data_IF_627268091125
#
_entry.id   IF_627268091125
#
_cell.length_a   1.000
_cell.length_b   1.000
_cell.length_c   1.000
_cell.angle_alpha   90.00
_cell.angle_beta   90.00
_cell.angle_gamma   90.00
#
_symmetry.space_group_name_H-M   'P 1'
#
loop_
_entity.id
_entity.type
_entity.pdbx_description
1 polymer ?
#
# COMPACT_ATOMS: atom_id res chain seq x y z
N UNK A 1 -20.39 2.29 -17.34
CA UNK A 1 -18.89 1.59 -17.18
C UNK A 1 -20.05 0.29 -15.94
N UNK A 2 -19.96 -0.83 -16.56
CA UNK A 2 -20.91 -1.69 -15.84
C UNK A 2 -19.63 -2.45 -14.74
N UNK A 3 -19.98 -2.14 -13.29
CA UNK A 3 -19.29 -2.57 -11.87
C UNK A 3 -19.62 -4.17 -12.32
N UNK A 4 -18.39 -5.37 -12.47
CA UNK A 4 -19.35 -6.68 -12.26
C UNK A 4 -20.04 -7.15 -11.21
N UNK A 5 -20.77 -7.90 -10.87
CA UNK A 5 -22.23 -8.35 -10.20
C UNK A 5 -21.42 -8.51 -8.66
N UNK A 6 -21.86 -8.14 -7.63
CA UNK A 6 -21.35 -8.70 -6.16
C UNK A 6 -21.00 -9.93 -5.85
N UNK A 7 -19.89 -10.24 -5.56
CA UNK A 7 -19.20 -11.85 -5.21
C UNK A 7 -18.50 -11.82 -6.48
N UNK A 8 -17.59 -11.54 -7.43
CA UNK A 8 -16.74 -11.83 -8.10
C UNK A 8 -15.65 -10.53 -7.73
N UNK A 9 -15.10 -10.32 -6.65
CA UNK A 9 -14.17 -9.49 -6.33
C UNK A 9 -12.90 -10.40 -6.54
N UNK A 10 -12.79 -11.76 -6.97
CA UNK A 10 -11.98 -12.45 -7.25
C UNK A 10 -10.92 -12.45 -8.24
N UNK A 11 -11.63 -11.64 -9.14
CA UNK A 11 -11.08 -11.08 -10.59
C UNK A 11 -10.56 -9.94 -10.88
N UNK A 12 -10.62 -8.67 -10.06
CA UNK A 12 -10.91 -7.80 -10.60
C UNK A 12 -9.30 -7.24 -9.21
N UNK A 13 -9.23 -7.49 -8.20
CA UNK A 13 -8.09 -7.42 -7.12
C UNK A 13 -7.07 -7.62 -8.27
N UNK A 14 -5.50 -6.82 -8.17
CA UNK A 14 -4.51 -7.00 -8.50
C UNK A 14 -4.37 -8.54 -8.42
N UNK A 15 -3.62 -10.01 -9.29
CA UNK A 15 -2.71 -11.00 -8.88
C UNK A 15 -1.84 -10.47 -7.55
N UNK A 16 -2.10 -11.33 -6.07
CA UNK A 16 -1.22 -11.29 -5.41
C UNK A 16 -0.57 -12.38 -4.89
N UNK A 17 -0.86 -13.44 -5.75
CA UNK A 17 -0.01 -14.82 -5.73
C UNK A 17 1.20 -15.32 -6.56
N UNK A 18 1.75 -14.19 -7.29
CA UNK A 18 2.93 -14.52 -8.31
C UNK A 18 4.32 -14.72 -7.81
N UNK A 19 4.20 -14.58 -6.40
CA UNK A 19 5.55 -14.80 -5.68
C UNK A 19 5.19 -16.07 -4.65
N UNK A 20 5.88 -16.93 -4.13
CA UNK A 20 6.52 -17.65 -2.93
C UNK A 20 6.62 -16.84 -1.81
N UNK A 21 7.06 -15.32 -1.79
CA UNK A 21 7.60 -14.62 -0.67
C UNK A 21 6.95 -13.81 -0.45
N UNK A 22 5.85 -13.58 0.60
CA UNK A 22 4.60 -12.91 0.93
C UNK A 22 5.02 -11.66 1.00
N UNK A 23 6.30 -11.22 1.42
CA UNK A 23 7.12 -9.60 1.02
C UNK A 23 7.24 -8.75 -0.13
N UNK A 24 7.21 -9.80 -1.43
CA UNK A 24 7.36 -9.78 -2.68
C UNK A 24 6.08 -9.64 -2.79
N UNK A 25 5.53 -10.95 -2.47
CA UNK A 25 3.55 -10.20 -3.06
C UNK A 25 3.11 -8.63 -2.35
N UNK A 26 3.54 -8.24 -1.21
CA UNK A 26 2.88 -6.91 -0.93
C UNK A 26 3.61 -6.13 -1.82
N UNK A 27 4.86 -6.06 -2.22
CA UNK A 27 5.58 -4.87 -3.39
C UNK A 27 5.16 -4.59 -4.84
N UNK A 28 5.14 -6.35 -5.06
CA UNK A 28 4.57 -6.72 -6.50
C UNK A 28 3.09 -6.01 -7.13
N UNK A 29 2.17 -5.60 -5.95
CA UNK A 29 1.22 -4.55 -6.18
C UNK A 29 1.15 -3.43 -6.70
N UNK A 30 2.76 -2.49 -6.49
CA UNK A 30 2.92 -1.23 -7.15
C UNK A 30 3.83 -1.77 -8.66
N UNK A 31 3.99 -2.75 -8.76
CA UNK A 31 4.85 -2.89 -10.41
C UNK A 31 3.95 -3.12 -11.39
N UNK A 32 2.19 -2.88 -11.18
CA UNK A 32 1.33 -3.13 -12.19
C UNK A 32 1.58 -1.99 -13.15
N UNK A 33 1.66 -1.89 -14.20
CA UNK A 33 1.71 -1.07 -15.12
C UNK A 33 -0.02 -1.00 -15.87
N UNK A 34 -0.82 -0.33 -16.14
CA UNK A 34 -2.41 -0.09 -16.61
C UNK A 34 -2.11 -0.75 -17.55
N UNK A 35 -2.98 -1.74 -18.10
CA UNK A 35 -3.60 -2.33 -19.37
C UNK A 35 -3.72 -1.65 -20.55
N UNK A 36 -3.08 -2.04 -21.14
CA UNK A 36 -3.27 -0.70 -22.82
C UNK A 36 -3.18 0.22 -22.47
N UNK A 37 -1.56 0.49 -23.42
CA UNK A 37 -0.39 1.40 -22.95
C UNK A 37 -0.91 2.76 -24.30
N UNK A 38 -1.81 2.28 -24.98
CA UNK A 38 -2.74 3.12 -25.69
C UNK A 38 -3.25 3.95 -25.98
N UNK A 39 -3.54 4.59 -25.12
CA UNK A 39 -4.34 5.56 -24.49
C UNK A 39 -4.37 6.39 -22.82
N UNK A 40 -5.21 7.29 -22.29
CA UNK A 40 -5.13 7.70 -21.73
C UNK A 40 -5.29 7.00 -20.30
N UNK A 41 -4.17 6.58 -19.00
CA UNK A 41 -4.66 6.25 -17.99
C UNK A 41 -5.83 6.71 -17.35
N UNK A 42 -6.94 5.90 -17.40
CA UNK A 42 -8.15 5.97 -16.60
C UNK A 42 -8.57 5.08 -15.42
N UNK A 43 -7.49 5.26 -14.35
CA UNK A 43 -7.40 4.75 -12.87
C UNK A 43 -7.92 3.04 -12.47
N UNK A 44 -8.33 3.32 -11.58
CA UNK A 44 -9.03 2.29 -10.76
C UNK A 44 -10.80 2.80 -10.96
N UNK A 45 -11.41 1.52 -11.66
CA UNK A 45 -12.82 2.01 -11.94
C UNK A 45 -13.96 1.62 -10.66
N UNK A 46 -13.11 1.08 -9.29
CA UNK A 46 -13.99 1.54 -8.37
C UNK A 46 -14.13 3.03 -7.72
N UNK A 47 -13.18 3.56 -7.68
CA UNK A 47 -12.46 4.90 -6.81
C UNK A 47 -13.23 5.85 -8.21
N UNK A 48 -13.45 5.30 -9.61
CA UNK A 48 -13.79 6.47 -10.26
C UNK A 48 -15.50 6.56 -10.10
N UNK A 49 -16.17 5.13 -9.65
CA UNK A 49 -17.36 4.86 -9.24
C UNK A 49 -17.77 5.97 -8.18
N UNK A 50 -16.85 5.35 -6.85
CA UNK A 50 -17.38 6.36 -5.67
C UNK A 50 -17.28 7.70 -6.06
N UNK A 51 -16.48 8.36 -6.89
CA UNK A 51 -16.52 9.78 -7.15
C UNK A 51 -17.68 10.29 -8.11
N UNK A 52 -18.15 9.38 -8.72
CA UNK A 52 -18.97 10.20 -9.86
C UNK A 52 -20.71 9.38 -8.63
N UNK A 53 -20.75 9.07 -8.19
CA UNK A 53 -21.58 8.80 -7.03
C UNK A 53 -21.44 8.54 -6.11
N UNK A 54 -21.49 10.03 -4.81
CA UNK A 54 -21.13 9.95 -3.39
C UNK A 54 -21.59 9.35 -2.57
N UNK A 55 -23.02 8.93 -2.60
CA UNK A 55 -23.80 8.58 -1.89
C UNK A 55 -23.85 6.97 -1.37
N UNK A 56 -23.45 7.42 -0.08
CA UNK A 56 -22.98 5.80 0.49
C UNK A 56 -23.90 4.23 0.03
N UNK A 57 -24.84 4.93 0.36
CA UNK A 57 -26.49 3.49 0.28
C UNK A 57 -26.83 3.38 -1.35
N UNK A 58 -26.44 4.03 -2.64
CA UNK A 58 -26.24 3.92 -3.63
C UNK A 58 -25.75 2.69 -4.33
N UNK A 59 -26.12 1.90 -5.17
CA UNK A 59 -26.08 0.54 -5.26
C UNK A 59 -24.99 0.44 -6.40
N UNK A 60 -24.44 1.49 -6.88
CA UNK A 60 -23.32 1.98 -7.64
C UNK A 60 -21.67 2.10 -6.64
N UNK A 61 -22.42 2.75 -5.41
CA UNK A 61 -21.14 3.23 -4.51
C UNK A 61 -21.03 2.28 -3.65
N UNK A 62 -22.16 0.96 -2.80
CA UNK A 62 -21.90 -0.15 -2.42
C UNK A 62 -20.42 -1.19 -2.81
N UNK A 63 -20.79 -1.72 -3.85
CA UNK A 63 -19.88 -2.21 -4.04
C UNK A 63 -18.14 -2.03 -4.44
N UNK A 64 -18.19 -0.61 -4.58
CA UNK A 64 -16.70 0.32 -4.69
C UNK A 64 -16.35 0.33 -3.40
N UNK A 65 -17.15 0.61 -2.69
CA UNK A 65 -16.54 0.68 -0.85
C UNK A 65 -16.32 -0.59 -0.83
N UNK A 66 -17.57 -1.78 -0.81
CA UNK A 66 -16.71 -3.29 -0.55
C UNK A 66 -15.49 -3.80 -1.34
N UNK A 67 -15.38 -3.40 -2.68
CA UNK A 67 -14.03 -3.59 -3.39
C UNK A 67 -12.37 -3.32 -2.29
N UNK A 68 -12.86 -1.86 -2.01
CA UNK A 68 -11.70 -1.31 -1.32
C UNK A 68 -11.57 -1.84 -0.32
N UNK A 69 -12.39 -2.17 0.71
CA UNK A 69 -12.38 -2.84 2.07
C UNK A 69 -11.77 -4.58 2.00
N UNK A 70 -11.91 -4.86 0.49
CA UNK A 70 -12.14 -6.53 0.58
C UNK A 70 -9.99 -6.24 0.25
N UNK A 71 -9.76 -5.12 -0.66
CA UNK A 71 -8.17 -5.52 -1.15
C UNK A 71 -7.17 -5.28 0.22
N UNK A 72 -8.22 -4.10 0.85
CA UNK A 72 -6.77 -3.83 1.99
C UNK A 72 -6.99 -5.23 3.50
N UNK A 73 -7.78 -5.94 3.76
CA UNK A 73 -8.23 -7.01 3.87
C UNK A 73 -7.05 -8.31 3.59
N UNK A 74 -7.13 -8.49 1.82
CA UNK A 74 -6.49 -9.25 1.16
C UNK A 74 -4.88 -8.83 1.64
N UNK A 75 -4.64 -7.40 1.43
CA UNK A 75 -2.67 -7.32 1.79
C UNK A 75 -3.21 -7.10 2.88
N UNK A 76 -3.54 -7.26 3.93
CA UNK A 76 -3.15 -7.79 5.70
C UNK A 76 -3.40 -9.22 5.80
N UNK A 77 -3.85 -10.23 5.36
CA UNK A 77 -3.48 -11.73 4.74
C UNK A 77 -2.41 -11.86 4.59
N UNK A 78 -1.90 -11.13 3.40
CA UNK A 78 -0.25 -11.52 3.27
C UNK A 78 0.56 -11.02 4.27
N UNK A 79 0.47 -9.75 4.71
CA UNK A 79 1.32 -9.17 5.56
C UNK A 79 1.09 -10.13 6.75
N UNK A 80 -0.13 -10.90 7.22
CA UNK A 80 0.46 -11.87 8.52
C UNK A 80 1.38 -12.93 8.00
N UNK A 81 0.64 -13.52 7.02
CA UNK A 81 2.28 -14.75 5.88
C UNK A 81 3.36 -13.99 5.61
N UNK A 82 3.75 -12.58 6.00
CA UNK A 82 4.94 -12.20 6.17
C UNK A 82 5.34 -12.41 7.36
N UNK A 83 5.08 -12.24 8.56
CA UNK A 83 5.31 -12.24 9.97
C UNK A 83 4.73 -10.76 10.51
N UNK A 84 4.07 -9.64 9.70
CA UNK A 84 3.71 -8.50 10.44
C UNK A 84 3.18 -8.43 11.21
N UNK A 85 3.86 -7.34 12.43
CA UNK A 85 3.12 -7.26 13.99
C UNK A 85 1.85 -6.86 13.60
N UNK A 86 1.38 -6.37 13.22
CA UNK A 86 -0.25 -5.28 12.75
C UNK A 86 -0.49 -5.84 11.65
N UNK A 87 -0.48 -7.08 11.19
CA UNK A 87 -1.34 -7.16 9.87
C UNK A 87 -2.25 -6.37 9.07
N UNK A 88 -3.58 -6.28 9.79
CA UNK A 88 -4.89 -5.14 10.09
C UNK A 88 -4.05 -3.49 9.23
N UNK A 89 -3.42 -2.95 10.24
CA UNK A 89 -2.31 -1.93 9.79
C UNK A 89 -2.06 -1.87 8.72
N UNK A 90 -0.94 -2.89 8.67
CA UNK A 90 0.07 -2.63 7.45
C UNK A 90 -1.07 -2.97 5.99
N UNK A 91 -1.99 -3.95 6.22
CA UNK A 91 -2.78 -4.31 4.99
C UNK A 91 -3.33 -2.60 4.52
N UNK A 92 -4.21 -1.78 5.67
CA UNK A 92 -4.59 -0.44 5.57
C UNK A 92 -3.72 0.71 4.82
N UNK A 93 -2.67 0.41 5.30
CA UNK A 93 -1.43 1.65 5.10
C UNK A 93 -0.98 1.22 3.49
N UNK A 94 -0.67 0.02 2.91
CA UNK A 94 -0.50 -0.35 1.20
C UNK A 94 -1.77 -0.16 0.55
N UNK A 95 -3.03 -0.14 0.78
CA UNK A 95 -4.58 0.32 0.44
C UNK A 95 -3.99 1.58 -0.27
N UNK A 96 -4.43 2.47 1.04
CA UNK A 96 -4.21 3.94 0.94
C UNK A 96 -3.01 4.47 0.10
N UNK A 97 -1.83 3.83 -0.02
CA UNK A 97 -1.08 4.04 -0.25
C UNK A 97 -1.22 3.55 -2.50
N UNK A 98 -1.72 2.50 -2.45
CA UNK A 98 -2.15 2.14 -3.27
C UNK A 98 -3.36 2.91 -4.47
N UNK A 99 -3.62 3.25 -3.51
CA UNK A 99 -5.17 4.42 -4.13
C UNK A 99 -4.35 5.65 -4.06
N UNK A 100 -3.54 6.55 -3.65
CA UNK A 100 -2.75 7.13 -3.74
C UNK A 100 -1.78 6.78 -5.23
N UNK A 101 -1.32 6.08 -5.67
CA UNK A 101 -0.51 5.29 -6.87
C UNK A 101 -1.13 6.28 -7.85
N UNK A 102 -2.68 5.07 -7.91
CA UNK A 102 -3.35 5.22 -8.70
C UNK A 102 -3.98 6.56 -9.06
N UNK A 103 -4.61 7.04 -8.36
CA UNK A 103 -4.96 8.63 -8.20
C UNK A 103 -4.04 9.67 -8.91
N UNK A 104 -2.86 9.39 -8.09
CA UNK A 104 -1.51 10.08 -9.37
C UNK A 104 -1.10 10.01 -10.26
N UNK A 105 -1.58 8.53 -10.65
CA UNK A 105 -0.89 8.36 -11.94
C UNK A 105 -1.62 8.67 -13.13
N UNK A 106 -3.51 8.21 -12.41
CA UNK A 106 -4.35 9.28 -13.56
C UNK A 106 -4.52 10.61 -13.62
N UNK A 107 -3.91 11.30 -12.69
CA UNK A 107 -4.16 12.81 -12.18
C UNK A 107 -3.29 13.57 -13.43
N UNK A 108 -2.19 12.76 -13.49
CA UNK A 108 -0.60 13.12 -14.12
C UNK A 108 -0.51 12.83 -15.73
N UNK A 109 -1.67 11.44 -16.19
CA UNK A 109 -1.65 10.51 -17.01
C UNK A 109 0.09 9.81 -17.43
N UNK A 110 0.56 9.51 -16.21
CA UNK A 110 1.92 8.95 -16.37
C UNK A 110 1.63 7.71 -15.31
N UNK A 111 2.97 6.60 -15.98
CA UNK A 111 2.63 5.37 -15.32
C UNK A 111 4.37 4.92 -14.41
N UNK A 112 4.98 6.44 -14.04
CA UNK A 112 6.02 6.27 -13.41
C UNK A 112 5.58 6.23 -11.58
N UNK A 113 4.42 6.50 -11.11
CA UNK A 113 3.92 6.68 -10.23
C UNK A 113 4.66 5.41 -9.20
N UNK A 114 4.11 4.23 -9.88
CA UNK A 114 4.27 3.12 -9.27
C UNK A 114 5.65 2.85 -8.60
N UNK A 115 7.08 3.10 -8.95
CA UNK A 115 8.31 3.14 -8.63
C UNK A 115 8.46 3.83 -7.81
N UNK A 116 8.26 4.60 -7.18
CA UNK A 116 7.72 5.49 -5.52
C UNK A 116 6.93 4.91 -5.24
N UNK A 117 6.11 4.43 -5.82
CA UNK A 117 4.83 4.08 -4.03
C UNK A 117 5.79 2.61 -3.72
N UNK A 118 6.43 1.85 -4.62
CA UNK A 118 7.00 0.57 -4.07
C UNK A 118 7.87 0.99 -3.37
N UNK A 119 9.00 1.89 -3.40
CA UNK A 119 10.18 2.30 -2.23
C UNK A 119 9.21 2.39 -0.70
N UNK A 120 8.46 3.39 -0.92
CA UNK A 120 7.77 3.65 0.25
C UNK A 120 7.03 2.63 0.72
N UNK A 121 6.30 1.70 0.24
CA UNK A 121 5.87 0.27 0.58
C UNK A 121 6.86 -0.66 0.90
N UNK A 122 7.84 -0.91 0.53
CA UNK A 122 9.44 -1.52 1.31
C UNK A 122 9.68 -0.72 2.48
N UNK A 123 9.54 0.22 2.67
CA UNK A 123 9.83 1.03 4.13
C UNK A 123 8.54 0.77 4.91
N UNK A 124 7.50 0.46 4.67
CA UNK A 124 6.21 0.32 5.71
C UNK A 124 6.44 -1.52 6.01
N UNK A 125 6.96 -2.35 4.75
CA UNK A 125 6.99 -3.72 4.79
C UNK A 125 7.95 -4.21 5.74
N UNK A 126 9.30 -3.63 5.90
CA UNK A 126 10.40 -3.82 6.58
C UNK A 126 10.11 -3.14 8.13
N UNK A 127 9.80 -1.73 8.28
CA UNK A 127 9.63 -1.68 9.52
C UNK A 127 8.55 -2.70 10.42
N UNK A 128 7.48 -3.05 9.45
CA UNK A 128 6.12 -3.88 9.83
C UNK A 128 6.54 -4.87 10.35
N UNK A 129 7.80 -5.23 9.76
CA UNK A 129 8.36 -6.94 9.68
C UNK A 129 9.81 -7.04 11.19
N UNK A 130 10.29 -5.88 11.10
CA UNK A 130 11.13 -5.67 12.37
C UNK A 130 10.88 -6.06 13.52
N UNK A 131 11.45 -6.51 14.55
CA UNK A 131 11.41 -6.90 16.11
C UNK A 131 11.71 -5.44 16.36
N UNK A 132 11.24 -4.75 17.46
CA UNK A 132 11.47 -3.92 18.31
C UNK A 132 12.44 -4.00 19.40
N UNK A 133 12.85 -5.50 19.34
CA UNK A 133 14.11 -5.49 20.40
C UNK A 133 15.53 -5.14 19.91
N UNK A 134 15.54 -4.75 18.30
CA UNK A 134 16.62 -5.07 17.76
C UNK A 134 17.00 -3.19 17.64
N UNK A 135 16.31 -2.38 17.55
CA UNK A 135 16.29 -0.80 17.17
C UNK A 135 16.42 -0.18 18.93
N UNK A 136 16.19 -0.66 20.29
CA UNK A 136 16.93 -0.24 21.67
C UNK A 136 18.31 -0.15 21.55
N UNK A 137 18.91 -0.41 20.84
CA UNK A 137 20.73 -0.06 21.39
C UNK A 137 21.64 0.51 20.50
N UNK A 138 21.08 1.49 19.69
CA UNK A 138 21.86 2.58 18.93
C UNK A 138 21.69 3.80 19.89
N UNK A 139 21.91 3.66 21.74
CA UNK A 139 22.11 5.52 22.12
C UNK A 139 23.47 5.62 21.33
N UNK A 140 23.42 6.88 21.07
CA UNK A 140 24.15 8.12 20.56
C UNK A 140 25.41 8.36 21.59
N UNK A 141 26.42 8.24 21.16
CA UNK A 141 27.18 7.89 21.77
C UNK A 141 27.85 9.36 22.61
N UNK A 142 27.37 9.23 23.79
CA UNK A 142 27.71 10.46 24.57
C UNK A 142 29.23 11.25 24.67
N UNK A 143 29.09 11.97 23.67
CA UNK A 143 30.98 12.77 23.17
C UNK A 143 31.12 12.80 25.32
N UNK A 144 33.09 12.69 25.18
CA UNK A 144 33.43 13.20 26.80
C UNK A 144 33.66 14.63 26.54
N UNK A 145 33.20 14.88 27.64
CA UNK A 145 32.52 16.64 27.86
C UNK A 145 34.38 16.74 28.15
N UNK A 146 35.11 17.95 27.48
CA UNK A 146 36.12 18.53 27.57
C UNK A 146 36.68 19.42 28.69
N UNK A 147 35.81 19.58 29.71
CA UNK A 147 35.78 20.75 30.56
C UNK A 147 36.56 20.22 31.82
N UNK A 148 37.26 19.29 32.17
CA UNK A 148 38.30 18.73 32.79
C UNK A 148 39.71 18.99 33.21
N UNK A 149 40.42 20.50 32.98
CA UNK A 149 41.46 20.61 33.11
C UNK A 149 42.03 21.74 33.78
N UNK A 150 42.41 22.05 35.18
CA UNK A 150 42.85 22.56 35.85
C UNK A 150 42.90 24.60 36.44
N UNK A 151 42.44 24.00 37.78
CA UNK A 151 42.93 25.46 38.38
C UNK A 151 43.89 25.14 39.77
N UNK A 152 44.13 25.81 40.15
CA UNK A 152 45.60 26.11 40.41
C UNK A 152 45.29 25.68 42.49
#
# INVERSE_FOLDING_TARGET
MVLPPPGRADGLLPSLEDSRDPREQLLAVFDRKPRDTDGPIRGCPFLNAAVEVPDPEHPVHRPAAAYKKEFSRRLAEIARRAGARDPEHLGEQLALLYDGTVARATALNSDGTGASAREIAALLVDAALADPAGQGQRRPGRDPDPSGAARR
#
